data_IF_502270220408
#
_entry.id   IF_502270220408
#
_cell.length_a   1.000
_cell.length_b   1.000
_cell.length_c   1.000
_cell.angle_alpha   90.00
_cell.angle_beta   90.00
_cell.angle_gamma   90.00
#
_symmetry.space_group_name_H-M   'P 1'
#
loop_
_entity.id
_entity.type
_entity.pdbx_description
1 polymer ?
#
# COMPACT_ATOMS: atom_id res chain seq x y z
N UNK A 1 18.08 13.79 -18.74
CA UNK A 1 16.88 13.19 -18.48
C UNK A 1 16.53 13.34 -16.98
N UNK A 2 15.02 13.85 -17.16
CA UNK A 2 14.29 13.97 -16.09
C UNK A 2 13.91 13.25 -15.58
N UNK A 3 14.23 12.34 -14.29
CA UNK A 3 13.04 11.41 -13.96
C UNK A 3 12.06 11.64 -13.81
N UNK A 4 10.75 10.75 -14.07
CA UNK A 4 9.60 10.75 -13.02
C UNK A 4 9.72 11.07 -11.51
N UNK A 5 9.20 12.07 -11.17
CA UNK A 5 8.89 12.16 -9.77
C UNK A 5 7.63 11.77 -9.41
N UNK A 6 7.13 10.98 -9.18
CA UNK A 6 6.18 10.33 -8.59
C UNK A 6 5.98 10.22 -7.36
N UNK A 7 6.44 11.23 -6.14
CA UNK A 7 6.15 11.86 -4.97
C UNK A 7 5.45 12.61 -4.47
N UNK A 8 4.52 12.32 -4.44
CA UNK A 8 2.68 13.06 -3.96
C UNK A 8 3.79 13.45 -2.57
N UNK A 9 3.85 14.22 -2.05
CA UNK A 9 4.30 15.13 -1.08
C UNK A 9 3.77 14.47 -0.10
N UNK A 10 4.31 14.23 1.08
CA UNK A 10 4.09 13.92 2.51
C UNK A 10 2.60 14.74 2.74
N UNK A 11 1.30 13.91 3.46
CA UNK A 11 0.38 15.14 3.63
C UNK A 11 0.02 16.22 3.94
N UNK A 12 1.32 16.46 5.34
CA UNK A 12 1.42 17.91 5.10
C UNK A 12 1.48 19.37 4.29
N UNK A 13 2.12 18.68 3.28
CA UNK A 13 2.32 19.79 2.27
C UNK A 13 1.08 19.57 1.19
N UNK A 14 0.23 18.44 0.79
CA UNK A 14 -1.13 18.66 0.41
C UNK A 14 -2.35 19.03 1.00
N UNK A 15 -2.34 18.87 2.56
CA UNK A 15 -3.40 19.02 3.08
C UNK A 15 -4.59 19.66 2.81
N UNK A 16 -4.34 20.58 2.31
CA UNK A 16 -5.39 21.90 2.13
C UNK A 16 -6.04 21.96 1.07
N UNK A 17 -5.17 21.11 -0.24
CA UNK A 17 -5.80 21.16 -1.16
C UNK A 17 -6.74 19.82 -1.49
N UNK A 18 -6.60 18.57 -0.64
CA UNK A 18 -7.61 17.68 -0.47
C UNK A 18 -8.44 17.88 0.49
N UNK A 19 -9.04 18.65 1.37
CA UNK A 19 -9.86 18.55 1.87
C UNK A 19 -10.52 20.09 2.36
N UNK A 20 -9.97 20.89 1.13
CA UNK A 20 -10.51 22.14 0.92
C UNK A 20 -12.32 22.16 0.15
N UNK A 21 -11.97 21.02 -0.71
CA UNK A 21 -13.52 20.36 -0.86
C UNK A 21 -14.55 19.95 -0.16
N UNK A 22 -14.11 19.27 0.89
CA UNK A 22 -15.29 19.05 2.02
C UNK A 22 -16.38 19.99 2.36
N UNK A 23 -17.58 19.78 2.41
CA UNK A 23 -18.38 20.20 2.86
C UNK A 23 -19.90 19.65 3.73
N UNK A 24 -21.10 20.27 3.97
CA UNK A 24 -22.08 19.58 4.40
C UNK A 24 -22.70 19.11 3.21
N UNK A 25 -22.56 19.11 1.90
CA UNK A 25 -23.30 18.47 0.84
C UNK A 25 -22.13 17.30 0.39
N UNK A 26 -21.15 17.01 0.84
CA UNK A 26 -20.42 15.57 0.81
C UNK A 26 -21.23 14.51 1.48
N UNK A 27 -21.59 13.28 0.74
CA UNK A 27 -22.38 12.52 1.38
C UNK A 27 -21.25 10.88 1.57
N UNK A 28 -20.08 10.85 1.03
CA UNK A 28 -19.24 10.09 0.47
C UNK A 28 -17.79 10.62 0.94
N UNK A 29 -16.57 10.28 1.53
CA UNK A 29 -15.37 10.28 1.62
C UNK A 29 -14.97 8.69 1.21
N UNK A 30 -13.93 8.59 0.03
CA UNK A 30 -13.18 7.48 0.14
C UNK A 30 -12.09 7.62 0.46
N UNK A 31 -10.94 7.07 1.04
CA UNK A 31 -9.40 7.54 1.61
C UNK A 31 -8.93 6.03 1.45
N UNK A 32 -7.68 6.21 0.64
CA UNK A 32 -6.09 5.64 1.05
C UNK A 32 -4.93 6.13 1.48
N UNK A 33 -4.70 6.53 2.55
CA UNK A 33 -3.83 7.44 2.50
C UNK A 33 -2.52 6.69 3.41
N UNK A 34 -1.44 7.67 3.60
CA UNK A 34 -0.08 6.86 4.57
C UNK A 34 0.78 5.75 3.92
N UNK A 35 0.94 5.16 2.82
CA UNK A 35 2.29 4.35 2.35
C UNK A 35 2.93 5.62 1.81
N UNK A 36 2.75 6.60 1.06
CA UNK A 36 3.91 7.47 0.41
C UNK A 36 4.18 8.24 2.24
N UNK A 37 3.82 8.15 3.32
CA UNK A 37 4.21 9.20 4.49
C UNK A 37 5.23 7.32 5.08
N UNK A 38 5.10 6.13 4.60
CA UNK A 38 5.71 5.05 5.41
C UNK A 38 6.74 4.87 4.41
N UNK A 39 6.80 5.63 2.93
CA UNK A 39 7.90 5.39 2.50
C UNK A 39 7.82 3.75 1.44
N UNK A 40 6.70 3.18 1.65
CA UNK A 40 6.47 1.80 1.51
C UNK A 40 6.86 1.08 -0.06
N UNK A 41 6.43 2.28 -0.65
CA UNK A 41 7.01 1.41 -2.54
C UNK A 41 8.53 1.56 -2.67
N UNK A 42 9.17 2.22 -2.27
CA UNK A 42 11.04 2.73 -1.55
C UNK A 42 11.57 1.47 -1.51
N UNK A 43 10.51 0.96 0.14
CA UNK A 43 10.95 -0.27 0.93
C UNK A 43 10.75 -1.21 0.24
N UNK A 44 9.91 -1.57 -0.19
CA UNK A 44 10.09 -2.92 -1.30
C UNK A 44 11.04 -2.62 -2.18
N UNK A 45 11.59 -1.47 -3.03
CA UNK A 45 12.95 -1.42 -3.82
C UNK A 45 13.83 -1.95 -2.92
N UNK A 46 13.47 -1.34 -1.97
CA UNK A 46 15.39 -1.96 -1.49
C UNK A 46 15.46 -3.46 -0.47
N UNK A 47 14.60 -3.33 -0.53
CA UNK A 47 14.14 -5.00 -0.14
C UNK A 47 14.48 -5.96 -1.11
N UNK A 48 14.18 -5.91 -2.47
CA UNK A 48 14.41 -6.19 -3.75
C UNK A 48 15.89 -6.02 -3.98
N UNK A 49 16.37 -5.09 -3.93
CA UNK A 49 17.89 -4.57 -4.09
C UNK A 49 18.79 -5.25 -3.63
N UNK A 50 18.41 -6.05 -2.40
CA UNK A 50 19.36 -6.43 -0.86
C UNK A 50 19.57 -7.96 -1.12
N UNK A 51 18.57 -8.34 -1.98
CA UNK A 51 18.58 -9.73 -2.36
C UNK A 51 20.00 -9.56 -3.87
N UNK A 52 20.33 -8.48 -4.37
CA UNK A 52 21.35 -8.60 -5.63
C UNK A 52 22.48 -7.52 -4.99
N UNK A 53 22.21 -7.27 -3.49
CA UNK A 53 23.24 -6.02 -3.78
C UNK A 53 23.56 -6.11 -2.22
N UNK A 54 24.87 -6.12 -1.70
CA UNK A 54 25.51 -5.75 0.14
C UNK A 54 25.40 -4.53 0.50
N UNK A 55 25.88 -4.46 1.04
CA UNK A 55 25.46 -3.03 1.98
C UNK A 55 26.65 -1.81 1.62
N UNK A 56 27.97 -2.42 1.39
CA UNK A 56 28.29 -1.73 0.25
C UNK A 56 27.96 -1.63 -1.56
N UNK A 57 27.19 -1.62 -1.78
CA UNK A 57 26.02 -1.72 -3.00
C UNK A 57 27.12 -2.38 -4.35
N UNK A 58 27.95 -3.60 -4.06
CA UNK A 58 28.51 -4.18 -4.21
C UNK A 58 27.50 -5.95 -5.23
N UNK A 59 26.86 -6.07 -5.92
CA UNK A 59 26.89 -7.20 -6.50
C UNK A 59 26.98 -8.46 -6.07
N UNK A 60 26.24 -9.28 -5.31
CA UNK A 60 26.07 -10.48 -4.84
C UNK A 60 26.19 -11.92 -5.49
N UNK A 61 25.73 -11.57 -6.94
CA UNK A 61 25.78 -12.61 -8.10
C UNK A 61 26.88 -13.19 -7.88
N UNK A 62 27.00 -14.92 -7.55
CA UNK A 62 26.11 -15.84 -7.85
C UNK A 62 25.09 -16.36 -6.56
N UNK A 63 25.54 -15.24 -5.62
CA UNK A 63 25.10 -15.75 -3.72
C UNK A 63 23.88 -14.84 -3.38
N UNK A 64 22.77 -14.60 -3.90
CA UNK A 64 21.78 -13.70 -3.27
C UNK A 64 21.80 -14.19 -1.85
N UNK A 65 21.36 -12.86 -1.34
CA UNK A 65 20.67 -13.11 0.22
C UNK A 65 22.03 -12.73 1.15
N UNK A 66 22.64 -12.33 0.72
CA UNK A 66 23.72 -11.46 1.85
C UNK A 66 23.76 -10.23 2.02
N UNK A 67 22.38 -9.46 2.05
CA UNK A 67 22.33 -8.14 1.79
C UNK A 67 21.53 -7.91 3.02
N UNK A 68 20.79 -6.89 3.53
CA UNK A 68 20.32 -6.72 4.68
C UNK A 68 18.69 -7.23 4.21
N UNK A 69 18.23 -7.99 5.51
CA UNK A 69 17.17 -8.85 5.13
C UNK A 69 15.60 -7.61 4.99
N UNK A 70 14.55 -7.95 4.36
CA UNK A 70 13.57 -7.27 4.14
C UNK A 70 13.41 -6.79 5.40
N UNK A 71 12.76 -7.87 6.37
CA UNK A 71 12.36 -7.45 7.83
C UNK A 71 13.38 -6.67 8.37
N UNK A 72 14.25 -6.17 8.10
CA UNK A 72 15.37 -5.52 8.91
C UNK A 72 15.30 -4.08 8.64
N UNK A 73 15.25 -4.00 6.88
CA UNK A 73 14.92 -2.83 6.09
C UNK A 73 13.04 -1.71 6.65
N UNK A 74 12.30 -3.00 6.51
CA UNK A 74 11.23 -2.82 6.95
C UNK A 74 11.31 -2.44 8.49
N UNK A 75 12.18 -2.72 9.32
CA UNK A 75 12.03 -2.33 10.79
C UNK A 75 12.51 -0.82 10.71
N UNK A 76 13.53 -0.79 10.46
CA UNK A 76 14.19 0.74 9.93
C UNK A 76 13.65 2.02 8.92
N UNK A 77 13.18 1.38 8.16
CA UNK A 77 12.27 2.56 7.41
C UNK A 77 10.79 2.68 8.08
N UNK A 78 10.51 1.63 8.09
CA UNK A 78 8.55 1.52 8.16
C UNK A 78 8.27 1.88 9.34
N UNK A 79 8.30 1.08 10.88
CA UNK A 79 8.54 1.30 12.03
C UNK A 79 7.96 2.26 12.50
N UNK A 80 9.63 3.32 12.60
CA UNK A 80 9.47 4.68 12.57
C UNK A 80 8.13 5.64 12.73
N UNK A 81 8.14 5.56 11.60
CA UNK A 81 6.83 6.25 10.79
C UNK A 81 5.72 5.93 11.04
N UNK A 82 5.11 4.65 11.13
CA UNK A 82 3.94 4.48 10.95
C UNK A 82 2.95 5.06 12.26
N UNK A 83 3.46 5.29 13.52
CA UNK A 83 3.05 6.42 14.75
C UNK A 83 2.49 7.39 14.07
N UNK A 84 3.21 7.91 13.42
CA UNK A 84 3.17 9.48 12.65
C UNK A 84 1.66 8.93 11.56
N UNK A 85 2.07 8.65 10.92
CA UNK A 85 0.79 7.91 10.33
C UNK A 85 -0.47 7.59 10.36
N UNK A 86 -0.45 7.04 11.48
CA UNK A 86 -1.65 6.66 12.58
C UNK A 86 -2.02 8.05 12.69
N UNK A 87 -1.54 8.64 13.76
CA UNK A 87 -1.70 10.32 14.11
C UNK A 87 -2.51 10.80 13.03
N UNK A 88 -1.91 10.85 11.82
CA UNK A 88 -1.98 11.72 10.47
C UNK A 88 -3.20 11.27 9.99
N UNK A 89 -3.51 9.76 10.13
CA UNK A 89 -4.94 9.06 9.60
C UNK A 89 -6.02 9.94 10.94
N UNK A 90 -5.83 9.83 12.04
CA UNK A 90 -6.85 10.23 12.70
C UNK A 90 -7.40 11.43 12.78
N UNK A 91 -6.19 12.61 12.39
CA UNK A 91 -6.72 13.66 12.21
C UNK A 91 -7.11 13.84 11.12
N UNK A 92 -6.91 13.62 9.78
CA UNK A 92 -7.57 13.57 8.74
C UNK A 92 -9.61 12.95 9.02
N UNK A 93 -9.74 11.67 9.69
CA UNK A 93 -11.26 11.46 9.87
C UNK A 93 -11.81 12.52 10.48
N UNK A 94 -11.29 13.28 11.60
CA UNK A 94 -11.52 14.39 12.74
C UNK A 94 -12.05 15.03 11.62
N UNK A 95 -11.25 15.79 10.58
CA UNK A 95 -11.11 17.11 9.95
C UNK A 95 -12.14 16.84 8.66
N UNK A 96 -12.53 15.46 8.39
CA UNK A 96 -13.38 14.95 7.82
C UNK A 96 -15.08 14.72 8.14
N UNK A 97 -14.93 14.80 8.83
CA UNK A 97 -16.26 14.73 10.06
C UNK A 97 -16.74 16.02 10.55
N UNK A 98 -15.66 16.94 11.03
CA UNK A 98 -16.02 18.09 11.26
C UNK A 98 -16.49 19.18 10.20
N UNK A 99 -15.95 18.99 8.43
CA UNK A 99 -16.56 19.73 7.47
C UNK A 99 -17.23 18.87 6.84
N UNK A 100 -17.81 17.71 6.93
CA UNK A 100 -18.75 16.82 6.25
C UNK A 100 -19.62 16.00 7.00
N UNK A 101 -20.48 16.70 8.20
CA UNK A 101 -20.65 15.77 9.11
C UNK A 101 -21.80 14.42 9.09
N UNK A 102 -22.60 14.25 7.57
CA UNK A 102 -23.24 13.30 7.07
C UNK A 102 -22.81 12.46 6.17
N UNK A 103 -21.17 12.42 5.81
CA UNK A 103 -20.36 11.98 4.95
C UNK A 103 -20.22 10.70 5.38
N UNK A 104 -20.22 9.25 4.66
CA UNK A 104 -19.95 8.16 4.89
C UNK A 104 -18.58 8.14 4.95
N UNK A 105 -17.65 7.67 5.65
CA UNK A 105 -16.33 7.82 5.37
C UNK A 105 -15.77 6.11 5.18
N UNK A 106 -15.07 5.82 4.31
CA UNK A 106 -14.68 4.74 3.70
C UNK A 106 -12.91 4.51 4.05
N UNK A 107 -12.60 3.90 4.39
CA UNK A 107 -10.44 3.86 4.83
C UNK A 107 -10.27 2.70 3.60
N UNK A 108 -9.43 2.94 3.36
CA UNK A 108 -9.19 1.55 2.12
C UNK A 108 -7.83 1.09 1.83
N UNK A 109 -7.59 -0.09 2.55
CA UNK A 109 -6.15 -0.62 2.90
C UNK A 109 -5.65 -1.35 1.85
N UNK A 110 -4.14 -1.40 1.64
CA UNK A 110 -3.34 -1.86 0.89
C UNK A 110 -3.65 -3.34 0.77
N UNK A 111 -3.49 -3.94 -1.02
CA UNK A 111 -3.49 -5.18 -1.62
C UNK A 111 -2.02 -5.57 -0.66
N UNK A 112 -1.86 -7.59 -0.75
CA UNK A 112 -0.85 -7.83 -0.89
C UNK A 112 -0.07 -7.99 -2.34
N UNK A 113 0.93 -7.06 -2.46
CA UNK A 113 1.40 -6.74 -3.42
C UNK A 113 2.15 -7.87 -4.18
N UNK A 114 2.68 -8.93 -3.80
CA UNK A 114 3.37 -10.33 -4.33
C UNK A 114 2.58 -11.05 -4.00
N UNK A 115 2.45 -12.82 -4.90
CA UNK A 115 1.81 -13.66 -4.28
C UNK A 115 3.58 -14.19 -3.42
N UNK A 116 2.44 -14.70 -2.21
CA UNK A 116 3.91 -14.66 -0.88
C UNK A 116 4.32 -15.98 -0.68
N UNK A 117 3.72 -17.65 -1.53
CA UNK A 117 3.89 -18.53 -1.65
C UNK A 117 4.58 -19.20 -3.29
N UNK A 118 4.75 -20.43 -2.55
CA UNK A 118 5.80 -21.19 -3.67
C UNK A 118 4.96 -21.54 -5.15
N UNK A 119 3.40 -21.09 -4.79
CA UNK A 119 2.41 -21.42 -5.99
C UNK A 119 2.75 -20.08 -7.26
N UNK A 120 3.98 -19.25 -6.99
CA UNK A 120 4.09 -18.14 -7.43
C UNK A 120 4.84 -18.77 -9.32
N UNK A 121 4.03 -18.22 -9.99
CA UNK A 121 4.13 -18.93 -11.61
C UNK A 121 5.71 -18.15 -12.49
N UNK A 122 6.00 -18.58 -13.14
CA UNK A 122 7.52 -17.81 -13.94
C UNK A 122 6.69 -16.51 -13.85
N UNK A 123 7.89 -15.54 -12.87
CA UNK A 123 7.61 -14.31 -12.96
C UNK A 123 8.66 -13.39 -13.43
N UNK A 124 9.09 -13.71 -14.63
CA UNK A 124 10.22 -13.25 -15.74
C UNK A 124 10.00 -11.71 -16.02
N UNK A 125 8.37 -11.85 -16.48
CA UNK A 125 7.69 -10.55 -16.94
C UNK A 125 8.17 -8.88 -16.02
N UNK A 126 7.69 -9.43 -14.89
CA UNK A 126 8.24 -8.41 -13.50
C UNK A 126 9.51 -8.44 -12.46
N UNK A 127 10.44 -9.26 -13.02
CA UNK A 127 11.73 -9.45 -12.49
C UNK A 127 11.34 -10.34 -11.33
N UNK A 128 9.88 -10.53 -10.92
CA UNK A 128 9.25 -11.34 -9.19
C UNK A 128 10.16 -12.57 -9.42
N UNK A 129 10.88 -13.14 -10.38
CA UNK A 129 11.14 -14.29 -10.20
C UNK A 129 12.82 -13.96 -9.50
N UNK A 130 13.54 -13.42 -9.68
CA UNK A 130 14.37 -13.18 -8.87
C UNK A 130 14.32 -13.09 -7.08
N UNK A 131 12.85 -12.42 -6.70
CA UNK A 131 12.40 -12.18 -5.64
C UNK A 131 12.15 -13.66 -4.41
N UNK A 132 13.22 -13.71 -3.57
CA UNK A 132 12.90 -14.74 -3.16
C UNK A 132 11.66 -14.97 -1.46
N UNK A 133 10.71 -16.14 -1.87
CA UNK A 133 9.75 -16.31 -1.04
C UNK A 133 9.95 -15.75 0.39
N UNK A 134 10.40 -15.67 0.83
CA UNK A 134 10.81 -15.17 2.08
C UNK A 134 11.25 -13.47 2.53
N UNK A 135 11.20 -12.77 1.29
CA UNK A 135 11.22 -11.51 1.23
C UNK A 135 9.53 -11.29 1.12
N UNK A 136 8.76 -12.19 0.18
CA UNK A 136 7.30 -11.76 -0.60
C UNK A 136 6.84 -12.09 0.81
N UNK A 137 7.06 -12.62 2.11
CA UNK A 137 6.31 -13.10 2.85
C UNK A 137 6.52 -12.11 4.16
N UNK A 138 7.51 -11.20 4.17
CA UNK A 138 8.46 -10.48 4.78
C UNK A 138 7.26 -8.91 4.52
N UNK A 139 6.64 -8.78 2.95
CA UNK A 139 6.32 -7.76 2.54
C UNK A 139 5.22 -7.88 2.83
N UNK A 140 3.95 -9.26 2.87
CA UNK A 140 2.53 -9.68 3.15
C UNK A 140 2.31 -9.22 4.56
N UNK A 141 3.41 -9.89 5.68
CA UNK A 141 3.04 -9.72 6.95
C UNK A 141 2.95 -7.82 6.96
N UNK A 142 4.35 -7.26 6.93
CA UNK A 142 4.16 -5.61 6.80
C UNK A 142 2.91 -5.26 6.06
N UNK A 143 2.61 -5.42 5.08
CA UNK A 143 1.58 -5.07 4.85
C UNK A 143 0.07 -5.42 5.54
N UNK A 144 -0.01 -6.63 6.19
CA UNK A 144 -1.63 -7.14 6.78
C UNK A 144 -1.26 -6.51 8.35
N UNK A 145 0.16 -5.80 8.83
CA UNK A 145 0.31 -5.50 10.10
C UNK A 145 -0.56 -3.83 10.12
N UNK A 146 0.10 -3.11 8.99
CA UNK A 146 -0.34 -1.49 8.42
C UNK A 146 -1.76 -1.59 8.38
N UNK A 147 -2.30 -2.54 7.39
CA UNK A 147 -4.02 -2.66 7.88
C UNK A 147 -4.42 -3.05 8.84
N UNK A 148 -3.83 -3.59 9.79
CA UNK A 148 -4.27 -3.95 11.33
C UNK A 148 -4.52 -3.02 11.55
N UNK A 149 -3.56 -2.06 12.02
CA UNK A 149 -2.94 -0.55 12.19
C UNK A 149 -4.47 0.73 12.14
N UNK A 150 -4.25 0.74 10.51
CA UNK A 150 -4.96 1.86 9.79
C UNK A 150 -6.62 1.25 9.90
N UNK A 151 -6.95 0.13 9.76
CA UNK A 151 -8.00 -0.55 10.30
C UNK A 151 -8.49 -0.02 12.12
N UNK A 152 -7.90 0.01 12.92
CA UNK A 152 -8.51 0.17 14.59
C UNK A 152 -8.20 1.58 14.88
N UNK A 153 -7.32 2.56 13.45
CA UNK A 153 -7.85 3.96 13.56
C UNK A 153 -8.84 4.44 13.22
N UNK A 154 -9.04 3.29 11.63
CA UNK A 154 -10.57 3.95 11.18
C UNK A 154 -12.02 3.85 11.53
N UNK A 155 -12.22 2.50 12.46
CA UNK A 155 -12.77 1.97 12.96
C UNK A 155 -13.24 2.73 14.47
N UNK A 156 -12.08 3.29 15.16
CA UNK A 156 -12.10 4.01 16.15
C UNK A 156 -12.78 5.68 15.68
N UNK A 157 -12.37 6.12 14.71
CA UNK A 157 -13.00 7.55 14.17
C UNK A 157 -14.46 7.36 13.61
N UNK A 158 -14.82 6.12 13.31
CA UNK A 158 -16.17 5.99 13.08
C UNK A 158 -16.44 5.79 11.67
N UNK A 159 -15.23 5.36 10.90
CA UNK A 159 -15.02 5.32 9.22
C UNK A 159 -14.90 3.71 9.28
N UNK A 160 -15.43 3.13 8.07
CA UNK A 160 -15.43 1.95 7.64
C UNK A 160 -14.17 1.33 7.12
N UNK A 161 -13.87 0.48 7.63
CA UNK A 161 -12.43 -0.21 6.40
C UNK A 161 -12.47 -0.76 5.76
N UNK A 162 -12.22 -0.99 4.44
CA UNK A 162 -12.39 -1.95 3.57
C UNK A 162 -10.89 -2.39 3.13
N UNK A 163 -10.67 -4.01 3.24
CA UNK A 163 -9.76 -4.64 2.84
C UNK A 163 -9.95 -5.22 1.60
N UNK A 164 -8.61 -4.21 0.57
CA UNK A 164 -8.81 -5.44 -0.94
C UNK A 164 -8.20 -5.82 -1.07
N UNK A 165 -7.11 -7.12 -0.21
CA UNK A 165 -6.32 -7.95 -0.20
C UNK A 165 -7.38 -9.31 -0.63
N UNK A 166 -8.35 -9.86 -0.71
CA UNK A 166 -9.02 -10.80 -0.96
C UNK A 166 -9.99 -10.42 -2.31
N UNK A 167 -9.63 -9.37 -3.31
CA UNK A 167 -10.28 -8.91 -4.41
C UNK A 167 -8.90 -9.14 -5.40
N UNK A 168 -7.72 -9.07 -4.72
CA UNK A 168 -6.51 -9.13 -5.75
C UNK A 168 -6.22 -10.90 -5.65
N UNK A 169 -6.22 -11.54 -4.73
CA UNK A 169 -5.76 -13.08 -5.36
C UNK A 169 -6.18 -13.29 -6.59
N UNK A 170 -4.42 -13.96 -6.13
CA UNK A 170 -3.77 -14.47 -7.85
C UNK A 170 -3.91 -13.74 -8.80
N UNK A 171 -3.89 -11.89 -8.38
CA UNK A 171 -3.42 -10.88 -9.34
C UNK A 171 -2.28 -10.30 -8.74
N UNK A 172 -1.95 -10.63 -7.65
CA UNK A 172 -0.51 -10.12 -7.01
C UNK A 172 0.72 -10.00 -8.25
N UNK A 173 1.54 -9.31 -8.07
CA UNK A 173 2.87 -9.56 -8.66
C UNK A 173 3.51 -11.55 -8.46
N UNK A 174 3.82 -11.95 -9.32
CA UNK A 174 4.41 -13.44 -9.45
C UNK A 174 2.41 -14.29 -9.24
N UNK A 175 1.44 -13.95 -9.36
CA UNK A 175 -0.02 -14.15 -9.11
C UNK A 175 -0.21 -15.52 -10.26
N UNK A 176 -1.18 -16.33 -9.96
CA UNK A 176 -1.45 -17.53 -10.66
C UNK A 176 -2.44 -16.65 -12.03
N UNK A 177 -3.08 -15.42 -12.08
CA UNK A 177 -3.49 -14.88 -12.95
C UNK A 177 -2.76 -13.66 -13.33
N UNK A 178 -3.42 -12.69 -14.34
CA UNK A 178 -3.01 -11.67 -14.66
C UNK A 178 -2.41 -10.42 -13.32
N UNK A 179 -1.14 -9.98 -13.78
CA UNK A 179 -0.81 -9.27 -12.53
C UNK A 179 -1.32 -7.76 -12.53
N UNK A 180 -1.92 -7.54 -11.58
CA UNK A 180 -3.16 -6.37 -11.65
C UNK A 180 -1.99 -4.67 -10.82
N UNK A 181 -0.25 -5.26 -10.50
CA UNK A 181 0.43 -4.23 -10.32
C UNK A 181 1.63 -3.67 -11.18
N UNK A 182 2.01 -2.78 -11.59
CA UNK A 182 3.00 -2.79 -12.14
C UNK A 182 4.39 -2.89 -11.74
N UNK A 183 4.80 -3.43 -12.88
CA UNK A 183 6.30 -4.09 -12.36
C UNK A 183 7.36 -2.86 -12.04
N UNK A 184 8.79 -4.20 -11.90
CA UNK A 184 9.67 -3.02 -11.36
C UNK A 184 10.47 -2.37 -13.14
N UNK A 185 10.13 -2.66 -13.90
CA UNK A 185 10.66 -1.77 -15.55
C UNK A 185 9.01 -1.16 -15.53
N UNK A 186 9.64 -0.11 -16.76
CA UNK A 186 8.55 0.88 -17.19
C UNK A 186 8.67 2.52 -16.79
N UNK A 187 8.04 2.97 -17.62
CA UNK A 187 7.52 4.51 -17.01
C UNK A 187 6.80 4.73 -15.97
N UNK A 188 5.99 3.68 -15.49
CA UNK A 188 5.16 3.54 -14.51
C UNK A 188 5.47 3.34 -12.95
N UNK A 189 4.66 3.60 -12.54
CA UNK A 189 4.92 4.01 -10.69
C UNK A 189 5.54 2.47 -10.48
N UNK A 190 6.24 2.03 -9.72
CA UNK A 190 6.10 0.62 -9.23
C UNK A 190 5.39 -0.15 -8.41
N UNK A 191 5.17 -0.96 -8.45
CA UNK A 191 3.94 -1.55 -6.65
C UNK A 191 2.72 -1.06 -7.01
N UNK A 192 2.68 0.11 -8.31
CA UNK A 192 1.27 0.45 -8.03
C UNK A 192 0.63 -0.02 -8.69
N UNK A 193 -1.07 -0.29 -8.30
CA UNK A 193 -2.29 -1.05 -9.42
C UNK A 193 -1.97 -0.38 -10.45
N UNK A 194 -2.10 -1.17 -11.45
CA UNK A 194 -2.65 -0.75 -12.75
C UNK A 194 -3.78 -1.30 -13.14
N UNK A 195 -4.25 -0.33 -14.46
CA UNK A 195 -5.95 -0.61 -14.98
C UNK A 195 -6.57 -1.06 -13.97
N UNK A 196 -6.48 -2.23 -14.10
CA UNK A 196 -7.14 -4.06 -13.90
C UNK A 196 -6.91 -3.81 -11.93
N UNK A 197 -6.03 -3.47 -11.65
CA UNK A 197 -5.85 -3.54 -10.14
C UNK A 197 -6.89 -2.32 -9.87
N UNK A 198 -6.93 -1.42 -10.67
CA UNK A 198 -7.91 -0.27 -10.03
C UNK A 198 -8.94 -0.54 -10.12
N UNK A 199 -9.76 -1.68 -11.15
CA UNK A 199 -10.62 -2.02 -10.92
C UNK A 199 -11.25 -2.90 -9.80
N UNK A 200 -10.07 -3.85 -9.37
CA UNK A 200 -10.28 -4.63 -8.26
C UNK A 200 -10.39 -3.88 -6.68
N UNK A 201 -9.71 -2.53 -7.26
CA UNK A 201 -10.14 -1.83 -5.91
C UNK A 201 -11.57 -1.15 -5.59
N UNK A 202 -11.99 -0.74 -7.38
CA UNK A 202 -13.37 -0.24 -7.17
C UNK A 202 -14.44 -1.48 -6.80
N UNK A 203 -14.09 -3.21 -7.27
CA UNK A 203 -14.98 -4.29 -7.04
C UNK A 203 -14.75 -4.45 -5.05
N UNK A 204 -13.76 -3.87 -4.84
CA UNK A 204 -13.47 -4.09 -3.29
C UNK A 204 -14.69 -3.00 -2.48
N UNK A 205 -14.62 -1.89 -3.02
CA UNK A 205 -14.95 -0.49 -2.60
C UNK A 205 -16.56 -0.49 -2.73
N UNK A 206 -17.01 -1.06 -3.64
CA UNK A 206 -18.32 -1.07 -4.13
C UNK A 206 -19.41 -1.73 -3.29
N UNK A 207 -19.75 -3.00 -2.90
CA UNK A 207 -20.36 -3.24 -1.90
C UNK A 207 -20.68 -2.14 -0.70
N UNK A 208 -19.54 -1.60 -0.78
CA UNK A 208 -19.71 -0.81 0.93
C UNK A 208 -20.07 0.66 0.89
N UNK A 209 -20.21 1.30 -0.54
CA UNK A 209 -20.66 2.39 -1.26
C UNK A 209 -22.47 2.72 -0.47
N UNK A 210 -23.27 1.66 -0.46
CA UNK A 210 -24.76 1.89 0.36
C UNK A 210 -24.98 0.78 1.21
N UNK A 211 -24.26 0.37 1.89
CA UNK A 211 -24.11 -0.52 3.21
C UNK A 211 -24.31 0.42 4.63
N UNK A 212 -25.32 0.68 5.33
CA UNK A 212 -25.83 1.03 6.91
C UNK A 212 -23.58 1.20 7.41
N UNK A 213 -23.37 2.06 8.17
CA UNK A 213 -22.81 1.21 8.92
C UNK A 213 -23.36 0.85 10.31
N UNK A 214 -22.17 -0.34 10.00
CA UNK A 214 -23.39 -0.97 11.23
C UNK A 214 -22.62 0.00 12.79
N UNK A 215 -24.25 -0.16 13.40
CA UNK A 215 -24.02 0.31 15.05
C UNK A 215 -23.58 -0.80 15.84
N UNK A 216 -22.91 -0.44 16.62
CA UNK A 216 -22.65 -1.94 17.64
C UNK A 216 -23.17 -0.81 18.62
#
# INVERSE_FOLDING_TARGET
>A
MGGCRGDLPPWGATRNKHLGHLDESVGLVTISIGGNDLDWANTIVQCVRAQFYGPDNRPRMPFPGLGETCNNIIKKVVDPKLGGVLSDLQAILQEIKMKSSNAQVIVVGYPVIMEPTDRAKDCVQSAGQFVPTGMRGDVRDATARINKELRAVAEREGARFVEPAPNFEGHQICGEGSEWFNGLHGDEAPFHPNKAGQRGYASAILPHLNAPLDDD
#
